data_IF_466381064588
#
_entry.id   IF_466381064588
#
_cell.length_a   1.000
_cell.length_b   1.000
_cell.length_c   1.000
_cell.angle_alpha   90.00
_cell.angle_beta   90.00
_cell.angle_gamma   90.00
#
_symmetry.space_group_name_H-M   'P 1'
#
loop_
_entity.id
_entity.type
_entity.pdbx_description
1 polymer ?
#
# COMPACT_ATOMS: atom_id res chain seq x y z
N UNK A 1 -1.15 2.94 4.92
CA UNK A 1 -0.90 4.30 3.90
C UNK A 1 0.05 4.75 3.46
N UNK A 2 1.57 4.55 4.29
CA UNK A 2 2.65 4.77 4.11
C UNK A 2 3.09 4.04 2.93
N UNK A 3 3.60 2.78 3.38
CA UNK A 3 3.87 1.68 2.49
C UNK A 3 3.23 1.68 0.74
N UNK A 4 1.44 1.82 1.06
CA UNK A 4 1.00 1.34 -0.25
C UNK A 4 0.95 2.17 -0.97
N UNK A 5 1.03 3.82 -0.62
CA UNK A 5 1.63 4.48 -1.71
C UNK A 5 2.99 4.39 -2.50
N UNK A 6 4.11 3.73 -1.78
CA UNK A 6 5.16 3.25 -2.68
C UNK A 6 4.78 2.05 -3.76
N UNK A 7 3.93 0.86 -2.96
CA UNK A 7 3.33 0.10 -3.72
C UNK A 7 2.52 0.64 -5.25
N UNK A 8 1.65 1.25 -4.80
CA UNK A 8 0.67 2.07 -5.98
C UNK A 8 1.73 2.82 -6.66
N UNK A 9 3.05 3.05 -6.70
CA UNK A 9 4.04 3.87 -7.12
C UNK A 9 4.74 2.78 -7.97
N UNK A 10 4.79 1.76 -7.54
CA UNK A 10 5.67 0.26 -8.15
C UNK A 10 4.88 -0.36 -9.44
N UNK A 11 3.36 -0.02 -9.08
CA UNK A 11 2.74 -0.33 -9.82
C UNK A 11 2.32 0.65 -11.10
N UNK A 12 2.37 1.55 -11.14
CA UNK A 12 1.96 2.32 -11.99
C UNK A 12 3.21 2.39 -13.04
N UNK A 13 4.42 2.59 -12.32
CA UNK A 13 6.18 2.39 -13.39
C UNK A 13 6.08 1.02 -13.61
N UNK A 14 5.46 0.13 -13.37
CA UNK A 14 5.80 -1.54 -13.70
C UNK A 14 4.24 -2.27 -13.74
N UNK A 15 3.65 -2.08 -14.44
CA UNK A 15 1.97 -2.81 -14.61
C UNK A 15 2.46 -4.17 -14.52
N UNK A 16 3.63 -4.80 -15.23
CA UNK A 16 4.12 -6.25 -15.66
C UNK A 16 4.49 -6.39 -14.03
N UNK A 17 5.11 -5.82 -13.43
CA UNK A 17 5.13 -6.60 -12.05
C UNK A 17 4.13 -7.80 -11.29
N UNK A 18 3.03 -6.58 -11.40
CA UNK A 18 1.88 -7.77 -10.50
C UNK A 18 1.96 -9.27 -11.33
N UNK A 19 2.21 -9.01 -12.49
CA UNK A 19 2.51 -10.69 -13.15
C UNK A 19 3.69 -11.65 -12.56
N UNK A 20 4.58 -10.76 -12.72
CA UNK A 20 5.86 -11.31 -12.46
C UNK A 20 5.47 -12.43 -10.90
N UNK A 21 4.78 -11.58 -10.46
CA UNK A 21 3.85 -12.65 -8.93
C UNK A 21 3.81 -13.44 -8.63
N UNK A 22 2.73 -14.13 -10.01
CA UNK A 22 2.09 -15.09 -10.43
C UNK A 22 2.56 -16.44 -10.78
N UNK A 23 2.10 -17.51 -10.79
CA UNK A 23 2.71 -18.83 -11.13
C UNK A 23 2.20 -18.55 -12.63
N UNK A 24 0.85 -18.22 -13.09
CA UNK A 24 0.64 -18.48 -14.22
C UNK A 24 -0.24 -17.20 -15.13
N UNK A 25 0.89 -16.22 -15.45
CA UNK A 25 0.31 -15.08 -15.68
C UNK A 25 -0.23 -15.00 -17.37
N UNK A 26 -0.98 -14.20 -17.69
CA UNK A 26 -1.95 -13.97 -19.17
C UNK A 26 -0.83 -13.67 -19.84
N UNK A 27 -0.47 -14.38 -21.43
CA UNK A 27 0.03 -14.66 -22.18
C UNK A 27 0.00 -13.09 -22.69
N UNK A 28 -0.76 -11.98 -23.07
CA UNK A 28 -0.57 -10.77 -23.26
C UNK A 28 -0.35 -9.51 -21.95
N UNK A 29 0.47 -9.92 -20.50
CA UNK A 29 0.20 -9.56 -19.03
C UNK A 29 1.54 -8.66 -19.71
N UNK A 30 2.16 -8.21 -21.40
CA UNK A 30 2.72 -6.75 -20.82
C UNK A 30 1.65 -5.78 -21.42
N UNK A 31 0.85 -6.32 -22.25
CA UNK A 31 -0.19 -4.91 -22.41
C UNK A 31 -1.28 -4.72 -21.53
N UNK A 32 -0.96 -5.21 -20.33
CA UNK A 32 -2.29 -4.58 -19.70
C UNK A 32 -1.90 -3.33 -18.36
N UNK A 33 -2.86 -2.36 -18.08
CA UNK A 33 -2.34 -1.65 -18.10
C UNK A 33 -2.95 -1.29 -16.29
N UNK A 34 -2.01 -0.29 -15.38
CA UNK A 34 -2.97 -0.52 -13.93
C UNK A 34 -3.59 1.19 -14.04
N UNK A 35 -4.45 1.01 -13.03
CA UNK A 35 -5.59 1.88 -12.76
C UNK A 35 -6.27 2.01 -11.40
N UNK A 36 -6.67 3.24 -10.91
CA UNK A 36 -7.34 3.19 -9.72
C UNK A 36 -8.77 3.87 -10.59
N UNK A 37 -10.16 3.43 -9.80
CA UNK A 37 -11.08 3.36 -10.15
C UNK A 37 -12.12 3.70 -9.07
N UNK A 38 -12.75 4.93 -8.47
CA UNK A 38 -13.98 5.15 -7.62
C UNK A 38 -15.25 4.68 -8.65
N UNK A 39 -16.06 4.03 -7.42
CA UNK A 39 -17.24 3.58 -7.73
C UNK A 39 -17.92 3.90 -6.82
N UNK A 40 -19.05 4.75 -7.60
CA UNK A 40 -20.18 5.47 -7.10
C UNK A 40 -21.39 5.53 -6.32
N UNK A 41 -21.42 4.41 -5.83
CA UNK A 41 -22.14 4.09 -4.66
C UNK A 41 -21.56 3.14 -3.58
N UNK A 42 -22.31 3.30 -2.25
CA UNK A 42 -21.64 4.30 -1.64
C UNK A 42 -20.09 4.28 -1.86
N UNK A 43 -19.10 5.20 -1.87
CA UNK A 43 -17.71 5.43 -2.36
C UNK A 43 -17.04 5.00 -1.78
N UNK A 44 -16.69 3.65 -3.17
CA UNK A 44 -15.33 3.16 -2.46
C UNK A 44 -14.22 3.00 -3.57
N UNK A 45 -13.08 3.28 -3.49
CA UNK A 45 -11.94 3.40 -4.63
C UNK A 45 -11.76 2.10 -4.22
N UNK A 46 -10.80 1.44 -5.58
CA UNK A 46 -10.05 0.23 -5.66
C UNK A 46 -8.94 0.72 -6.13
N UNK A 47 -7.53 1.00 -5.71
CA UNK A 47 -6.63 1.53 -5.79
C UNK A 47 -5.44 0.43 -7.10
N UNK A 48 -5.98 -0.62 -6.73
CA UNK A 48 -5.09 -1.81 -8.07
C UNK A 48 -5.89 -2.47 -9.03
N UNK A 49 -6.59 -1.55 -9.67
CA UNK A 49 -6.70 -2.55 -10.93
C UNK A 49 -6.24 -2.50 -12.16
N UNK A 50 -6.26 -3.73 -12.41
CA UNK A 50 -5.04 -4.35 -13.93
C UNK A 50 -6.17 -4.63 -15.02
N UNK A 51 -6.07 -3.92 -15.97
CA UNK A 51 -7.05 -4.40 -17.13
C UNK A 51 -6.38 -4.71 -18.08
N UNK A 52 -6.87 -5.57 -18.94
CA UNK A 52 -6.59 -5.89 -20.45
C UNK A 52 -6.48 -4.65 -20.98
N UNK A 53 -6.02 -4.86 -22.18
CA UNK A 53 -6.29 -4.22 -23.51
C UNK A 53 -7.57 -3.41 -24.20
N UNK A 54 -7.65 -2.67 -24.34
CA UNK A 54 -9.22 -1.65 -24.70
C UNK A 54 -10.00 -2.72 -25.44
N UNK A 55 -9.01 -3.22 -26.86
CA UNK A 55 -9.83 -4.30 -27.70
C UNK A 55 -10.10 -5.61 -27.59
N UNK A 56 -9.75 -5.91 -26.19
CA UNK A 56 -10.02 -7.10 -25.92
C UNK A 56 -10.56 -8.28 -24.76
N UNK A 57 -10.97 -8.70 -24.76
CA UNK A 57 -11.89 -9.19 -23.40
C UNK A 57 -11.42 -10.18 -22.86
N UNK A 58 -10.40 -9.47 -21.27
CA UNK A 58 -9.83 -10.69 -20.99
C UNK A 58 -10.28 -10.73 -19.35
N UNK A 59 -9.27 -11.04 -18.44
CA UNK A 59 -8.80 -11.36 -17.22
C UNK A 59 -8.64 -9.74 -16.52
N UNK A 60 -9.71 -9.25 -15.56
CA UNK A 60 -9.38 -8.26 -14.52
C UNK A 60 -8.86 -8.84 -13.88
N UNK A 61 -7.27 -8.19 -12.82
CA UNK A 61 -7.08 -8.32 -11.89
C UNK A 61 -6.96 -7.12 -10.92
N UNK A 62 -7.25 -7.56 -9.96
CA UNK A 62 -7.71 -6.66 -8.14
C UNK A 62 -6.39 -7.25 -7.69
N UNK A 63 -5.61 -5.36 -7.33
CA UNK A 63 -4.68 -5.95 -6.55
C UNK A 63 -4.71 -5.32 -5.09
N UNK A 64 -4.53 -5.71 -3.83
CA UNK A 64 -4.48 -5.15 -2.65
C UNK A 64 -3.23 -5.59 -1.30
N UNK A 65 -2.60 -4.32 -1.16
CA UNK A 65 -1.49 -4.45 -0.18
C UNK A 65 -1.87 -4.14 1.10
N UNK A 66 -1.42 -5.47 1.83
CA UNK A 66 -2.25 -5.35 3.07
C UNK A 66 -0.94 -5.90 4.47
N UNK A 67 -0.53 -4.53 4.92
CA UNK A 67 0.34 -4.47 5.58
C UNK A 67 0.06 -4.62 7.36
N UNK A 68 -0.84 -4.56 7.48
CA UNK A 68 -1.49 -4.72 8.81
C UNK A 68 -2.85 -5.76 9.26
N UNK A 69 -3.25 -5.97 10.13
CA UNK A 69 -3.85 -7.24 10.70
C UNK A 69 -5.32 -6.67 10.12
N UNK A 70 -5.75 -6.97 8.64
CA UNK A 70 -7.60 -6.50 9.15
C UNK A 70 -8.08 -8.32 9.16
N UNK A 71 -9.19 -8.67 9.75
CA UNK A 71 -10.07 -8.98 9.69
C UNK A 71 -10.82 -9.60 8.81
N UNK A 72 -11.13 -8.24 8.03
CA UNK A 72 -12.15 -8.24 7.28
C UNK A 72 -11.99 -7.95 5.69
N UNK A 73 -10.80 -8.09 5.66
CA UNK A 73 -9.90 -8.27 4.43
C UNK A 73 -10.99 -8.68 2.57
N UNK A 74 -10.85 -10.00 3.28
CA UNK A 74 -11.36 -10.91 2.01
C UNK A 74 -12.76 -10.86 1.81
N UNK A 75 -13.24 -10.22 2.58
CA UNK A 75 -15.70 -10.01 2.34
C UNK A 75 -15.11 -8.19 1.74
N UNK A 76 -13.99 -7.30 2.36
CA UNK A 76 -13.96 -6.31 1.56
C UNK A 76 -13.71 -6.24 0.18
N UNK A 77 -12.48 -6.97 0.10
CA UNK A 77 -11.88 -7.06 -0.98
C UNK A 77 -12.49 -7.64 -2.52
N UNK A 78 -13.34 -8.75 -1.61
CA UNK A 78 -14.33 -9.81 -2.72
C UNK A 78 -15.78 -9.19 -3.20
N UNK A 79 -16.51 -8.00 -2.54
CA UNK A 79 -17.56 -7.54 -2.67
C UNK A 79 -17.18 -6.37 -3.54
N UNK A 80 -15.63 -5.36 -3.57
CA UNK A 80 -15.47 -4.46 -3.90
C UNK A 80 -14.99 -5.06 -5.33
N UNK A 81 -14.39 -6.18 -5.61
CA UNK A 81 -13.89 -6.38 -7.23
C UNK A 81 -15.16 -6.77 -7.66
N UNK A 82 -16.39 -7.97 -6.82
CA UNK A 82 -17.11 -7.89 -8.00
C UNK A 82 -18.29 -7.02 -8.44
N UNK A 83 -18.36 -6.05 -7.29
CA UNK A 83 -19.42 -4.65 -8.22
C UNK A 83 -18.50 -4.21 -8.47
N UNK A 84 -17.62 -4.13 -9.05
CA UNK A 84 -16.88 -3.66 -9.78
C UNK A 84 -16.67 -4.41 -11.94
N UNK A 85 -16.45 -5.82 -10.93
CA UNK A 85 -16.30 -6.99 -12.43
C UNK A 85 -17.85 -6.77 -12.93
N UNK A 86 -18.93 -6.70 -12.39
CA UNK A 86 -20.33 -6.45 -12.63
C UNK A 86 -20.90 -5.58 -13.43
N UNK A 87 -20.16 -4.07 -12.80
CA UNK A 87 -20.43 -3.22 -13.94
C UNK A 87 -19.83 -3.02 -15.19
N UNK A 88 -18.49 -3.54 -15.10
CA UNK A 88 -17.63 -4.03 -16.33
C UNK A 88 -17.93 -5.12 -17.20
N UNK A 89 -18.80 -6.02 -16.95
CA UNK A 89 -19.08 -7.71 -17.23
C UNK A 89 -18.56 -8.21 -18.82
N UNK A 90 -18.96 -6.56 -19.51
CA UNK A 90 -18.74 -6.86 -21.03
C UNK A 90 -17.21 -6.48 -21.54
N UNK A 91 -16.18 -5.80 -20.67
CA UNK A 91 -14.90 -5.87 -21.31
C UNK A 91 -14.42 -7.02 -20.58
N UNK A 92 -14.88 -7.87 -19.25
CA UNK A 92 -13.84 -8.33 -18.69
C UNK A 92 -14.54 -10.20 -18.92
N UNK A 93 -14.34 -11.21 -19.33
CA UNK A 93 -15.06 -12.84 -18.97
C UNK A 93 -14.12 -13.30 -17.65
N UNK A 94 -13.21 -12.69 -17.18
CA UNK A 94 -12.99 -13.34 -15.72
C UNK A 94 -12.44 -12.21 -14.98
N UNK A 95 -12.03 -12.66 -13.62
CA UNK A 95 -11.65 -12.12 -12.50
C UNK A 95 -10.63 -12.67 -11.48
N UNK A 96 -9.65 -12.27 -11.04
CA UNK A 96 -8.74 -12.41 -10.07
C UNK A 96 -7.81 -11.34 -9.29
N UNK A 97 -8.19 -11.47 -8.02
CA UNK A 97 -7.48 -10.92 -6.80
C UNK A 97 -6.31 -11.32 -6.42
N UNK A 98 -5.06 -10.72 -6.15
CA UNK A 98 -3.87 -10.69 -5.47
C UNK A 98 -3.59 -9.97 -4.30
N UNK A 99 -3.09 -10.35 -3.34
CA UNK A 99 -2.86 -9.48 -2.36
C UNK A 99 -1.95 -9.46 -1.79
N UNK A 100 -1.50 -8.99 -1.51
CA UNK A 100 0.16 -8.68 -1.48
C UNK A 100 0.56 -8.65 0.31
N UNK A 101 0.95 -9.14 1.03
CA UNK A 101 1.25 -9.32 2.53
C UNK A 101 2.85 -9.35 2.99
N UNK A 102 3.11 -8.87 3.95
CA UNK A 102 4.47 -8.89 4.77
C UNK A 102 5.40 -9.91 4.42
N UNK A 103 3.90 -10.84 5.45
CA UNK A 103 4.15 -12.38 5.89
C UNK A 103 3.23 -12.87 6.41
N UNK A 104 2.84 -14.14 6.11
CA UNK A 104 1.86 -14.86 6.57
C UNK A 104 1.06 -14.65 8.16
N UNK A 105 1.86 -14.02 8.58
CA UNK A 105 1.48 -13.82 10.08
C UNK A 105 0.70 -12.49 10.18
N UNK A 106 0.40 -11.45 9.30
CA UNK A 106 -0.25 -10.61 8.99
C UNK A 106 -1.69 -10.85 7.95
N UNK A 107 -1.89 -11.82 7.81
CA UNK A 107 -3.04 -12.52 6.88
C UNK A 107 -4.20 -12.82 7.78
N UNK A 108 -5.38 -12.46 7.51
CA UNK A 108 -6.77 -12.56 8.57
C UNK A 108 -7.05 -13.83 9.12
N UNK A 109 -7.30 -13.91 10.31
CA UNK A 109 -7.28 -15.20 10.86
C UNK A 109 -8.33 -16.22 10.49
N UNK A 110 -9.61 -15.54 9.89
CA UNK A 110 -10.66 -16.23 9.10
C UNK A 110 -10.32 -16.75 7.85
N UNK A 111 -9.90 -17.65 7.02
CA UNK A 111 -9.97 -17.94 5.96
C UNK A 111 -10.90 -19.26 5.53
N UNK A 112 -11.70 -19.66 6.10
CA UNK A 112 -12.27 -20.89 6.16
C UNK A 112 -13.58 -20.79 4.75
N UNK A 113 -14.20 -19.56 5.13
CA UNK A 113 -15.51 -18.72 4.51
C UNK A 113 -14.67 -18.48 3.05
N UNK A 114 -13.67 -18.29 2.84
CA UNK A 114 -13.11 -18.30 1.51
C UNK A 114 -12.53 -18.93 0.96
N UNK A 115 -12.40 -20.23 1.26
CA UNK A 115 -11.56 -21.91 0.96
C UNK A 115 -11.29 -21.28 -0.15
N UNK A 116 -12.40 -21.45 -1.11
CA UNK A 116 -12.83 -22.56 -2.45
C UNK A 116 -12.03 -20.86 -3.46
N UNK A 117 -12.33 -19.83 -3.12
CA UNK A 117 -11.20 -18.55 -3.64
C UNK A 117 -10.30 -19.05 -3.46
N UNK A 118 -9.48 -19.16 -2.42
CA UNK A 118 -8.25 -19.67 -1.82
C UNK A 118 -7.97 -20.51 -2.65
N UNK A 119 -8.37 -21.78 -2.79
CA UNK A 119 -8.07 -23.38 -3.22
C UNK A 119 -7.63 -23.08 -4.66
N UNK A 120 -9.00 -22.48 -5.49
CA UNK A 120 -8.90 -21.99 -6.69
C UNK A 120 -8.02 -21.03 -7.56
N UNK A 121 -7.15 -20.61 -6.52
CA UNK A 121 -6.50 -19.26 -6.81
C UNK A 121 -7.06 -17.99 -8.03
N UNK A 122 -8.38 -18.54 -7.58
CA UNK A 122 -9.58 -16.67 -7.26
C UNK A 122 -8.88 -15.82 -6.81
N UNK A 123 -8.44 -15.89 -5.13
CA UNK A 123 -7.69 -15.50 -4.58
C UNK A 123 -6.09 -15.73 -4.78
N UNK A 124 -5.41 -15.31 -4.98
CA UNK A 124 -4.14 -15.08 -5.02
C UNK A 124 -3.00 -14.56 -4.08
N UNK A 125 -2.41 -15.07 -3.19
CA UNK A 125 -1.54 -14.41 -1.62
C UNK A 125 -0.32 -14.62 -1.93
N UNK A 126 0.21 -13.81 -2.04
CA UNK A 126 1.99 -13.40 -2.43
C UNK A 126 2.33 -12.42 -0.68
N UNK A 127 3.82 -13.52 -0.56
CA UNK A 127 4.25 -12.91 0.89
C UNK A 127 5.26 -12.75 0.67
N UNK A 128 5.49 -11.24 0.59
CA UNK A 128 7.01 -10.62 0.32
C UNK A 128 8.69 -11.09 0.83
N UNK A 129 8.30 -12.05 2.42
CA UNK A 129 9.28 -12.69 2.52
C UNK A 129 9.37 -14.21 2.09
N UNK A 130 8.57 -14.80 1.39
CA UNK A 130 8.58 -15.73 0.58
C UNK A 130 8.80 -15.38 -0.77
N UNK A 131 9.45 -14.23 -1.57
CA UNK A 131 9.76 -13.96 -2.60
C UNK A 131 10.90 -14.70 -3.12
N UNK A 132 11.99 -15.28 -2.41
CA UNK A 132 13.59 -15.62 -2.86
C UNK A 132 14.35 -14.77 -2.83
N UNK A 133 15.32 -14.51 -2.91
CA UNK A 133 16.49 -13.79 -2.35
C UNK A 133 16.29 -12.68 -3.81
N UNK A 134 16.77 -11.24 -2.99
CA UNK A 134 17.12 -9.70 -3.98
C UNK A 134 17.41 -10.29 -5.21
N UNK A 135 18.95 -10.74 -4.69
CA UNK A 135 19.54 -11.12 -6.10
C UNK A 135 19.15 -12.32 -6.90
N UNK A 136 18.17 -13.05 -7.17
CA UNK A 136 17.88 -14.16 -7.77
C UNK A 136 16.36 -13.70 -8.20
N UNK A 137 15.89 -12.91 -8.15
CA UNK A 137 14.45 -12.18 -8.47
C UNK A 137 14.35 -11.86 -10.05
N UNK A 138 13.51 -11.35 -10.69
CA UNK A 138 13.13 -10.35 -10.92
C UNK A 138 13.53 -8.53 -10.84
N UNK A 139 14.13 -8.07 -11.69
CA UNK A 139 14.64 -6.52 -10.94
C UNK A 139 13.30 -5.75 -10.20
N UNK A 140 11.72 -5.85 -10.98
CA UNK A 140 11.63 -4.92 -10.20
C UNK A 140 10.27 -5.71 -8.92
N UNK A 141 10.67 -7.00 -9.09
CA UNK A 141 10.45 -7.77 -7.79
C UNK A 141 11.65 -7.59 -6.37
N UNK A 142 12.22 -7.52 -7.39
CA UNK A 142 14.06 -7.02 -6.19
C UNK A 142 13.54 -5.47 -5.52
N UNK A 143 12.88 -4.67 -6.44
CA UNK A 143 12.74 -3.47 -6.08
C UNK A 143 11.46 -3.30 -5.15
N UNK A 144 10.60 -4.13 -4.99
CA UNK A 144 9.40 -4.34 -4.31
C UNK A 144 9.96 -4.87 -2.85
N UNK A 145 11.01 -5.59 -3.28
CA UNK A 145 11.78 -6.30 -1.71
C UNK A 145 12.29 -5.60 -1.51
N UNK A 146 13.29 -4.16 -1.45
CA UNK A 146 14.00 -3.68 -1.03
C UNK A 146 12.66 -2.82 -0.04
N UNK A 147 11.64 -2.58 -0.10
CA UNK A 147 10.83 -1.87 1.12
C UNK A 147 10.95 -2.81 2.44
N UNK A 148 11.24 -3.92 2.43
CA UNK A 148 11.01 -4.87 3.51
C UNK A 148 12.99 -5.58 4.41
N UNK A 149 14.01 -4.84 3.52
CA UNK A 149 15.01 -5.11 3.52
C UNK A 149 15.50 -4.54 5.08
N UNK A 150 16.42 -5.11 6.25
CA UNK A 150 16.77 -5.12 7.12
C UNK A 150 17.55 -3.08 6.50
N UNK A 151 17.31 -2.49 7.69
CA UNK A 151 17.75 -1.19 7.40
C UNK A 151 19.42 -0.85 7.48
N UNK A 152 20.35 -2.20 8.00
CA UNK A 152 21.89 -2.14 7.39
C UNK A 152 21.95 -2.89 6.64
N UNK A 153 21.00 -3.30 5.41
CA UNK A 153 21.63 -3.93 4.59
C UNK A 153 20.81 -3.11 3.35
N UNK A 154 19.95 -2.48 3.43
CA UNK A 154 18.98 -1.37 2.46
C UNK A 154 20.07 -0.60 1.83
N UNK A 155 20.88 -0.14 1.94
CA UNK A 155 21.72 0.61 1.15
C UNK A 155 22.70 -0.15 0.22
N UNK A 156 23.21 -1.55 0.60
CA UNK A 156 24.30 -2.15 0.26
C UNK A 156 22.95 -2.89 -1.29
N UNK A 157 21.87 -3.56 -0.73
CA UNK A 157 21.18 -4.30 -1.69
C UNK A 157 20.48 -3.03 -2.88
N UNK A 158 20.14 -1.54 -2.46
CA UNK A 158 19.68 -0.73 -3.30
C UNK A 158 20.81 -0.24 -4.43
N UNK A 159 22.26 0.04 -3.71
CA UNK A 159 23.51 0.28 -4.87
C UNK A 159 23.61 -0.89 -5.49
N UNK A 160 23.30 -2.41 -5.30
CA UNK A 160 23.39 -3.57 -6.06
C UNK A 160 22.42 -3.21 -7.25
N UNK A 161 21.11 -3.17 -6.15
CA UNK A 161 20.17 -3.31 -7.42
C UNK A 161 20.22 -1.76 -8.68
N UNK A 162 20.74 -1.02 -8.35
CA UNK A 162 20.87 0.29 -9.18
C UNK A 162 22.54 -0.26 -10.41
N UNK A 163 22.85 -0.79 -9.83
CA UNK A 163 24.19 -1.04 -10.91
C UNK A 163 23.61 -2.46 -11.84
N UNK A 164 22.49 -2.98 -11.19
CA UNK A 164 21.50 -4.24 -12.15
C UNK A 164 20.95 -3.46 -12.92
N UNK A 165 20.00 -2.77 -12.44
CA UNK A 165 19.50 -1.77 -13.76
C UNK A 165 20.26 -1.05 -14.19
N UNK A 166 21.18 -1.23 -14.81
CA UNK A 166 22.17 -0.52 -16.05
C UNK A 166 21.85 -1.61 -17.24
N UNK A 167 21.69 -2.79 -16.90
CA UNK A 167 21.55 -3.63 -18.20
C UNK A 167 19.89 -3.84 -18.61
N UNK A 168 18.97 -2.83 -18.16
CA UNK A 168 17.90 -2.30 -18.94
C UNK A 168 17.65 -2.09 -19.94
N UNK A 169 16.75 -2.75 -21.12
CA UNK A 169 16.99 -2.10 -22.36
C UNK A 169 17.12 -0.27 -22.87
N UNK A 170 16.38 0.00 -21.66
CA UNK A 170 15.43 1.50 -22.31
C UNK A 170 15.70 1.97 -21.42
N UNK A 171 16.71 3.61 -21.55
CA UNK A 171 17.09 4.54 -20.70
C UNK A 171 15.66 4.98 -19.84
N UNK A 172 14.61 5.06 -20.13
CA UNK A 172 13.40 5.53 -19.34
C UNK A 172 12.82 4.11 -17.90
N UNK A 173 13.33 3.11 -18.41
CA UNK A 173 13.18 1.89 -17.45
C UNK A 173 14.20 2.16 -16.54
N UNK A 174 15.49 2.51 -16.93
CA UNK A 174 16.61 2.77 -15.94
C UNK A 174 15.97 3.72 -14.78
N UNK A 175 15.45 4.83 -15.52
CA UNK A 175 15.71 6.23 -14.70
C UNK A 175 14.29 6.21 -13.54
N UNK A 176 13.05 4.67 -14.17
CA UNK A 176 12.16 4.97 -13.42
C UNK A 176 12.44 3.46 -12.49
N UNK A 177 13.49 2.87 -12.45
CA UNK A 177 13.95 1.91 -11.38
C UNK A 177 15.08 2.50 -10.42
N UNK A 178 15.69 3.55 -10.72
CA UNK A 178 16.46 4.51 -10.31
C UNK A 178 15.52 5.16 -9.03
N UNK A 179 14.39 5.78 -9.80
CA UNK A 179 13.37 6.77 -8.84
C UNK A 179 12.84 6.25 -7.80
N UNK A 180 12.24 5.00 -8.11
CA UNK A 180 11.53 3.96 -7.28
C UNK A 180 12.83 3.50 -5.95
N UNK A 181 14.09 3.09 -6.21
CA UNK A 181 15.13 3.03 -5.11
C UNK A 181 15.50 3.55 -4.29
N UNK A 182 15.56 4.92 -5.14
CA UNK A 182 15.93 6.50 -3.83
C UNK A 182 14.60 6.62 -3.44
N UNK A 183 13.53 6.83 -3.80
CA UNK A 183 12.62 6.91 -3.47
C UNK A 183 11.86 5.87 -2.14
N UNK A 184 12.05 4.61 -2.07
CA UNK A 184 12.01 3.42 -1.05
C UNK A 184 13.51 3.92 0.11
N UNK A 185 14.35 4.43 -0.61
CA UNK A 185 15.85 4.56 0.62
C UNK A 185 15.41 5.85 1.62
N UNK A 186 15.06 6.97 0.65
CA UNK A 186 14.53 8.23 1.11
C UNK A 186 13.51 8.27 2.27
N UNK A 187 11.90 7.05 1.85
CA UNK A 187 11.68 6.88 2.87
C UNK A 187 11.87 5.95 4.19
N UNK A 188 12.71 4.91 3.59
CA UNK A 188 12.85 3.82 4.80
C UNK A 188 14.50 4.71 5.60
N UNK A 189 14.86 5.83 5.24
CA UNK A 189 15.25 6.99 6.26
C UNK A 189 14.69 7.88 6.32
N UNK A 190 13.73 8.40 6.87
CA UNK A 190 12.98 9.93 6.83
C UNK A 190 13.50 10.47 7.53
N UNK A 191 14.84 11.05 7.75
CA UNK A 191 15.37 11.96 8.12
C UNK A 191 16.77 12.69 7.42
N UNK A 192 16.91 12.15 6.05
CA UNK A 192 17.66 12.30 5.30
C UNK A 192 17.31 13.10 4.43
N UNK A 193 17.84 14.26 3.83
CA UNK A 193 17.53 15.14 2.78
C UNK A 193 17.99 14.56 1.49
N UNK A 194 17.40 14.65 0.32
CA UNK A 194 17.21 13.82 -0.89
C UNK A 194 18.84 13.85 -1.33
N UNK A 195 19.64 15.05 -1.13
CA UNK A 195 21.22 15.22 -1.35
C UNK A 195 22.20 13.68 -0.26
N UNK A 196 21.70 14.02 0.74
CA UNK A 196 22.30 12.58 1.59
C UNK A 196 21.53 11.48 1.16
N UNK A 197 20.74 11.16 0.81
CA UNK A 197 20.14 9.70 -0.40
C UNK A 197 20.79 9.86 -1.27
N UNK A 198 21.19 10.45 -1.82
CA UNK A 198 22.24 10.50 -3.44
C UNK A 198 23.44 10.04 -2.99
N UNK A 199 24.38 10.96 -2.08
CA UNK A 199 25.50 10.03 -1.90
C UNK A 199 25.68 8.91 -1.10
N UNK A 200 24.81 8.42 -0.50
CA UNK A 200 24.34 7.53 0.27
C UNK A 200 24.64 6.14 -1.18
N UNK A 201 23.70 6.63 -1.95
CA UNK A 201 23.51 5.91 -3.12
C UNK A 201 24.96 5.89 -4.49
N UNK A 202 25.71 6.76 -4.30
CA UNK A 202 26.61 7.16 -5.19
C UNK A 202 25.83 7.52 -6.68
N UNK A 203 24.61 8.27 -6.89
CA UNK A 203 24.03 8.83 -7.93
C UNK A 203 23.83 10.44 -7.73
N UNK A 204 23.35 10.48 -9.73
CA UNK A 204 22.37 11.86 -9.21
C UNK A 204 21.22 11.87 -9.65
N UNK A 205 20.27 12.26 -9.05
CA UNK A 205 19.02 12.58 -9.79
C UNK A 205 18.79 13.81 -10.20
N UNK A 206 17.66 13.93 -11.20
CA UNK A 206 16.93 14.95 -11.24
C UNK A 206 15.94 15.08 -10.55
N UNK A 207 15.17 16.04 -9.99
CA UNK A 207 14.12 16.46 -9.10
C UNK A 207 12.81 15.55 -9.59
N UNK A 208 12.68 14.79 -9.79
CA UNK A 208 11.08 14.29 -10.57
C UNK A 208 9.90 14.72 -9.33
N UNK A 209 8.54 14.36 -9.78
CA UNK A 209 7.74 14.70 -10.05
C UNK A 209 7.28 13.83 -8.33
N UNK A 210 7.72 12.15 -8.70
CA UNK A 210 7.40 11.17 -7.67
C UNK A 210 8.24 11.46 -6.19
N UNK A 211 9.07 11.37 -6.09
CA UNK A 211 9.74 11.78 -5.40
C UNK A 211 9.12 13.15 -4.51
N UNK A 212 8.80 14.16 -4.80
CA UNK A 212 8.42 15.07 -3.82
C UNK A 212 6.84 14.79 -3.74
N UNK A 213 6.34 14.15 -4.54
CA UNK A 213 4.79 13.42 -3.87
C UNK A 213 4.78 12.31 -3.05
N UNK A 214 5.94 11.66 -3.03
CA UNK A 214 5.63 10.50 -2.11
C UNK A 214 5.85 10.93 -0.64
N UNK A 215 7.14 12.09 -0.74
CA UNK A 215 7.79 13.52 0.49
C UNK A 215 6.56 14.04 1.41
N UNK A 216 6.21 14.77 0.43
CA UNK A 216 4.92 15.57 0.97
C UNK A 216 3.97 14.61 1.40
N UNK A 217 3.34 13.89 0.54
CA UNK A 217 2.26 12.52 1.21
C UNK A 217 2.83 11.78 2.22
N UNK A 218 3.74 11.21 2.36
CA UNK A 218 4.35 10.82 4.07
C UNK A 218 4.96 12.03 5.16
N UNK A 219 4.67 13.34 4.51
CA UNK A 219 4.99 14.42 5.80
C UNK A 219 3.56 15.05 6.31
N UNK A 220 2.40 14.76 5.42
CA UNK A 220 1.33 14.99 5.99
C UNK A 220 0.91 13.73 6.90
N UNK A 221 1.12 12.77 6.12
CA UNK A 221 0.72 10.97 6.81
C UNK A 221 1.37 11.09 8.36
N UNK A 222 2.54 11.81 8.18
CA UNK A 222 3.30 11.81 9.81
C UNK A 222 2.75 12.90 10.68
N UNK A 223 2.54 13.80 10.09
CA UNK A 223 1.63 14.56 10.81
C UNK A 223 -0.07 13.97 11.44
N UNK A 224 -0.76 13.62 10.90
CA UNK A 224 -2.08 13.14 11.27
C UNK A 224 -1.53 11.97 12.20
N UNK A 225 -1.19 11.09 11.95
CA UNK A 225 -0.15 10.08 13.03
C UNK A 225 0.02 10.56 13.70
N UNK A 226 0.76 11.80 13.98
CA UNK A 226 1.53 12.37 14.95
C UNK A 226 0.38 12.94 15.94
N UNK A 227 -0.64 14.00 15.32
CA UNK A 227 -1.96 14.39 16.09
C UNK A 227 -3.08 13.67 16.61
N UNK A 228 -2.73 12.09 15.69
CA UNK A 228 -3.71 11.13 16.70
C UNK A 228 -3.13 10.15 17.76
N UNK A 229 -1.88 9.88 17.84
CA UNK A 229 -0.88 9.19 18.58
C UNK A 229 -1.18 10.35 19.78
N UNK A 230 -0.83 11.97 19.69
CA UNK A 230 -0.72 12.91 20.70
C UNK A 230 -2.64 13.16 21.37
N UNK A 231 -3.21 12.60 20.59
CA UNK A 231 -4.69 13.30 20.81
C UNK A 231 -5.14 11.67 21.99
N UNK A 232 -4.68 10.49 21.98
CA UNK A 232 -4.77 9.52 22.42
C UNK A 232 -3.97 9.45 23.94
N UNK A 233 -2.95 9.92 23.84
CA UNK A 233 -1.91 10.21 24.90
C UNK A 233 -2.67 11.30 25.97
N UNK A 234 -3.37 12.26 25.16
CA UNK A 234 -3.92 13.47 26.24
C UNK A 234 -5.16 12.25 26.85
N UNK A 235 -5.68 11.79 25.70
CA UNK A 235 -7.16 11.27 26.62
C UNK A 235 -7.27 10.18 27.61
N UNK A 236 -5.79 9.63 26.77
CA UNK A 236 -5.35 8.78 28.60
C UNK A 236 -4.94 8.93 29.70
N UNK A 237 -4.49 10.17 29.82
CA UNK A 237 -3.90 10.91 30.87
C UNK A 237 -5.40 11.64 31.05
N UNK A 238 -6.08 12.43 30.47
CA UNK A 238 -7.38 13.13 30.83
C UNK A 238 -8.26 12.13 32.07
N UNK A 239 -8.98 11.29 30.90
CA UNK A 239 -10.00 10.43 31.43
C UNK A 239 -10.09 8.88 31.63
N UNK A 240 -8.71 8.58 31.69
CA UNK A 240 -8.29 7.12 32.33
C UNK A 240 -7.62 6.05 30.92
N UNK A 241 -7.65 5.24 31.66
CA UNK A 241 -7.18 4.06 30.16
C UNK A 241 -8.41 3.54 29.33
N UNK A 242 -8.30 3.91 28.02
CA UNK A 242 -9.04 3.71 27.00
C UNK A 242 -9.28 2.39 26.18
N UNK A 243 -10.72 1.95 26.54
CA UNK A 243 -10.62 0.52 25.99
C UNK A 243 -10.44 0.33 24.45
N UNK A 244 -10.49 -0.71 23.45
CA UNK A 244 -9.86 -1.19 22.26
C UNK A 244 -10.94 0.18 21.34
N UNK A 245 -12.31 -0.71 21.63
CA UNK A 245 -13.22 -0.13 20.84
C UNK A 245 -13.08 1.65 20.84
N UNK A 246 -12.83 2.35 21.55
CA UNK A 246 -12.83 3.62 21.90
C UNK A 246 -11.53 4.12 21.14
N UNK A 247 -10.36 3.20 21.30
CA UNK A 247 -9.38 3.66 20.20
C UNK A 247 -9.68 3.34 18.84
N UNK A 248 -10.21 2.19 18.37
CA UNK A 248 -10.77 2.06 17.17
C UNK A 248 -11.72 3.26 16.73
N UNK A 249 -12.31 3.86 17.48
CA UNK A 249 -13.31 5.11 17.19
C UNK A 249 -12.31 6.16 17.01
N UNK A 250 -11.41 6.87 17.65
CA UNK A 250 -10.43 7.93 17.45
C UNK A 250 -9.67 7.65 16.20
N UNK A 251 -9.45 6.60 16.10
CA UNK A 251 -8.54 6.05 15.00
C UNK A 251 -9.13 5.87 13.67
N UNK A 252 -10.51 5.74 13.77
CA UNK A 252 -11.42 6.04 12.59
C UNK A 252 -11.88 7.66 12.09
N UNK A 253 -11.34 8.31 13.14
CA UNK A 253 -11.99 9.95 12.93
C UNK A 253 -11.12 10.68 11.55
N UNK A 254 -12.00 11.40 10.94
CA UNK A 254 -10.70 12.52 10.36
C UNK A 254 -10.39 13.53 10.55
N UNK A 255 -9.32 13.68 10.00
CA UNK A 255 -8.09 14.63 10.48
C UNK A 255 -9.34 15.86 11.27
N UNK A 256 -10.02 16.72 10.30
CA UNK A 256 -10.75 17.68 11.25
C UNK A 256 -11.17 17.71 12.32
N UNK A 257 -12.03 16.04 12.51
CA UNK A 257 -12.34 15.73 13.49
C UNK A 257 -11.69 15.75 14.71
N UNK A 258 -10.31 14.93 14.02
CA UNK A 258 -9.55 15.48 15.69
C UNK A 258 -8.63 16.60 15.81
N UNK A 259 -8.42 17.25 14.91
CA UNK A 259 -8.66 18.21 15.53
C UNK A 259 -9.49 19.38 16.48
N UNK A 260 -10.75 18.67 16.32
CA UNK A 260 -11.86 19.43 17.21
C UNK A 260 -11.62 18.41 18.71
N UNK A 261 -11.36 17.41 18.62
CA UNK A 261 -11.34 16.31 19.42
C UNK A 261 -9.92 17.21 20.26
N UNK A 262 -9.12 17.56 19.85
CA UNK A 262 -7.98 18.21 20.36
C UNK A 262 -8.31 18.96 21.13
N UNK A 263 -9.23 19.92 20.79
CA UNK A 263 -10.09 21.42 21.45
C UNK A 263 -10.41 20.57 22.74
N UNK A 264 -11.37 19.84 22.35
CA UNK A 264 -12.70 19.35 23.38
C UNK A 264 -12.23 18.63 24.39
N UNK A 265 -11.51 17.88 24.18
CA UNK A 265 -10.64 16.88 25.24
C UNK A 265 -10.22 17.89 26.64
N UNK A 266 -9.99 19.20 26.30
CA UNK A 266 -9.50 19.81 27.44
C UNK A 266 -10.73 20.73 28.78
N UNK A 267 -11.68 20.00 27.90
CA UNK A 267 -13.06 20.29 28.79
C UNK A 267 -13.37 18.90 29.37
N UNK A 268 -12.68 17.95 28.82
CA UNK A 268 -13.27 16.56 29.11
C UNK A 268 -13.06 16.14 31.07
N UNK A 269 -13.80 15.47 31.90
CA UNK A 269 -13.35 15.29 32.92
C UNK A 269 -14.13 13.85 33.24
N UNK A 270 -14.44 13.16 32.25
CA UNK A 270 -14.72 11.42 32.62
C UNK A 270 -14.97 10.83 31.12
N UNK A 271 -14.88 9.32 31.20
CA UNK A 271 -14.87 8.65 29.92
C UNK A 271 -16.22 9.40 29.22
N UNK A 272 -16.82 9.70 29.73
CA UNK A 272 -18.26 9.58 29.57
C UNK A 272 -18.37 10.51 28.85
N UNK A 273 -17.57 12.14 28.96
CA UNK A 273 -17.79 12.78 28.15
C UNK A 273 -17.00 12.60 26.40
N UNK A 274 -16.25 11.67 26.92
CA UNK A 274 -15.58 10.97 25.68
C UNK A 274 -16.34 10.51 24.74
N UNK A 275 -17.24 9.47 25.61
CA UNK A 275 -18.00 8.67 24.56
C UNK A 275 -19.44 9.75 24.22
N UNK A 276 -19.94 10.62 25.30
CA UNK A 276 -21.07 11.58 24.26
C UNK A 276 -20.08 12.24 23.26
N UNK A 277 -19.06 12.74 23.12
CA UNK A 277 -18.85 13.63 22.04
C UNK A 277 -18.77 12.36 20.93
N UNK A 278 -18.17 11.22 20.86
CA UNK A 278 -18.30 10.39 19.74
C UNK A 278 -19.22 10.23 19.55
N UNK A 279 -20.02 9.63 19.76
CA UNK A 279 -21.50 9.74 19.62
C UNK A 279 -22.07 11.11 18.90
N UNK A 280 -21.85 12.00 19.05
CA UNK A 280 -22.33 13.14 18.30
C UNK A 280 -21.18 13.35 17.42
N UNK A 281 -19.78 11.81 16.47
CA UNK A 281 -19.63 11.97 15.42
C UNK A 281 -19.76 11.29 13.76
N UNK A 282 -20.91 10.40 14.55
CA UNK A 282 -21.66 9.90 13.62
C UNK A 282 -22.43 10.80 12.45
#
# INVERSE_FOLDING_TARGET
>A
MRRDSIFYKLFAQSPLLLFELLPDPPANATAYRFDSVAVKEPRFEIDGVFVPPEDEVGVVYFCEVQFQKDQQLYERVVAESLLYFYRNRVRFHDWQVVIIYPSRRVEQSQSHPYRELLESHRIYRVYLDELGEIRAVPVWVAVMRLTMVPEDQVVEEARYLLSRSRSEDTPAGRGAIMEMITTIVAYRFEQLSRVEVEAMLDITLKETRLYRDIKEEGREEGREEGQRSLILRLLTRRVGELSQEVRSQVEALSLEQLEDLGEALLDFTSLDDLQAWLANQE
#
